data_IF_641585038013
#
_entry.id   IF_641585038013
#
_cell.length_a   1.000
_cell.length_b   1.000
_cell.length_c   1.000
_cell.angle_alpha   90.00
_cell.angle_beta   90.00
_cell.angle_gamma   90.00
#
_symmetry.space_group_name_H-M   'P 1'
#
loop_
_entity.id
_entity.type
_entity.pdbx_description
1 polymer ?
#
# COMPACT_ATOMS: atom_id res chain seq x y z
N UNK A 1 -3.86 7.56 -58.75
CA UNK A 1 -2.74 6.82 -58.11
C UNK A 1 -1.95 6.98 -56.86
N UNK A 2 -0.91 8.23 -57.43
CA UNK A 2 -0.61 8.64 -56.22
C UNK A 2 -1.13 8.41 -54.32
N UNK A 3 -1.90 8.94 -54.30
CA UNK A 3 -2.66 9.19 -53.23
C UNK A 3 -3.13 7.33 -52.58
N UNK A 4 -3.73 6.95 -53.45
CA UNK A 4 -3.20 5.37 -52.78
C UNK A 4 -1.76 4.65 -52.52
N UNK A 5 -1.13 5.11 -53.01
CA UNK A 5 0.92 4.77 -53.01
C UNK A 5 0.82 5.27 -51.75
N UNK A 6 0.68 6.63 -50.97
CA UNK A 6 1.04 7.39 -50.49
C UNK A 6 0.61 6.85 -49.00
N UNK A 7 -0.87 6.29 -49.35
CA UNK A 7 -1.87 6.13 -47.92
C UNK A 7 -0.99 4.40 -47.47
N UNK A 8 -1.15 3.71 -48.35
CA UNK A 8 -0.05 2.91 -48.25
C UNK A 8 0.93 2.89 -47.34
N UNK A 9 2.11 3.63 -48.40
CA UNK A 9 3.27 4.17 -47.32
C UNK A 9 2.91 4.48 -45.78
N UNK A 10 2.36 5.21 -45.80
CA UNK A 10 2.29 5.69 -44.48
C UNK A 10 1.47 4.56 -43.42
N UNK A 11 0.41 3.55 -43.99
CA UNK A 11 0.42 2.69 -43.26
C UNK A 11 1.61 1.61 -43.23
N UNK A 12 2.18 1.38 -43.77
CA UNK A 12 3.36 0.89 -43.59
C UNK A 12 4.52 1.11 -42.53
N UNK A 13 4.27 2.58 -42.64
CA UNK A 13 5.62 3.56 -41.76
C UNK A 13 5.21 3.32 -40.45
N UNK A 14 3.13 3.62 -40.37
CA UNK A 14 3.00 3.33 -38.98
C UNK A 14 2.62 1.49 -38.24
N UNK A 15 2.93 0.92 -39.39
CA UNK A 15 3.12 -0.61 -38.72
C UNK A 15 1.70 -1.23 -38.72
N UNK A 16 0.29 -0.47 -39.58
CA UNK A 16 -0.83 -0.84 -39.41
C UNK A 16 -0.99 -2.59 -40.54
N UNK A 17 -1.41 -3.04 -39.50
CA UNK A 17 -2.08 -4.40 -40.29
C UNK A 17 -2.87 -4.36 -41.74
N UNK A 18 -3.33 -3.00 -42.03
CA UNK A 18 -3.60 -3.18 -43.47
C UNK A 18 -2.24 -2.51 -43.97
N UNK A 19 -1.54 -2.39 -43.90
CA UNK A 19 -0.51 -2.29 -44.78
C UNK A 19 -0.09 -3.36 -45.72
N UNK A 20 0.18 -2.54 -47.79
CA UNK A 20 0.23 -4.18 -48.63
C UNK A 20 1.93 -3.83 -48.56
N UNK A 21 2.75 -4.81 -48.73
CA UNK A 21 4.24 -4.57 -48.26
C UNK A 21 4.50 -4.26 -49.83
N UNK A 22 3.72 -5.17 -50.63
CA UNK A 22 3.99 -5.55 -52.28
C UNK A 22 3.66 -4.08 -52.86
N UNK A 23 3.26 -3.41 -52.08
CA UNK A 23 3.01 -2.30 -52.75
C UNK A 23 3.57 -1.12 -53.06
N UNK A 24 5.31 -1.34 -52.46
CA UNK A 24 6.13 -0.61 -51.82
C UNK A 24 7.43 -0.44 -53.22
N UNK A 25 7.92 0.54 -53.69
CA UNK A 25 9.67 0.33 -53.88
C UNK A 25 10.70 -0.40 -52.88
N UNK A 26 11.55 -0.52 -53.47
CA UNK A 26 13.03 -1.09 -52.42
C UNK A 26 13.12 0.12 -51.37
N UNK A 27 12.98 0.83 -52.06
CA UNK A 27 13.59 2.19 -51.28
C UNK A 27 12.84 2.62 -49.97
N UNK A 28 11.49 2.38 -50.02
CA UNK A 28 10.32 2.58 -49.37
C UNK A 28 10.33 1.67 -48.50
N UNK A 29 10.54 0.59 -48.79
CA UNK A 29 10.39 -0.88 -47.88
C UNK A 29 11.88 -0.99 -46.83
N UNK A 30 12.96 -0.16 -47.91
CA UNK A 30 13.93 -0.16 -46.52
C UNK A 30 13.54 1.03 -45.88
N UNK A 31 12.84 2.18 -45.67
CA UNK A 31 12.54 2.78 -44.64
C UNK A 31 11.57 2.32 -43.58
N UNK A 32 10.84 1.70 -44.49
CA UNK A 32 9.20 0.97 -43.29
C UNK A 32 10.33 -0.09 -42.68
N UNK A 33 11.06 -0.78 -43.22
CA UNK A 33 11.66 -1.72 -42.33
C UNK A 33 12.65 -0.69 -41.56
N UNK A 34 13.00 0.06 -40.90
CA UNK A 34 13.89 1.08 -40.22
C UNK A 34 12.87 1.66 -39.33
N UNK A 35 11.70 2.05 -39.59
CA UNK A 35 10.79 2.28 -38.54
C UNK A 35 10.30 1.32 -37.91
N UNK A 36 10.06 0.22 -38.30
CA UNK A 36 9.82 -1.37 -37.99
C UNK A 36 10.62 -1.24 -36.78
N UNK A 37 12.04 -1.61 -37.27
CA UNK A 37 13.09 -1.66 -36.06
C UNK A 37 12.98 -0.34 -34.81
N UNK A 38 12.99 0.45 -35.68
CA UNK A 38 12.69 1.61 -34.75
C UNK A 38 11.37 1.32 -32.96
N UNK A 39 10.20 1.04 -33.33
CA UNK A 39 9.37 0.65 -33.09
C UNK A 39 9.63 -0.59 -32.43
N UNK A 40 10.30 -1.70 -32.74
CA UNK A 40 10.72 -2.60 -31.58
C UNK A 40 11.60 -2.63 -30.94
N UNK A 41 12.23 -1.62 -31.05
CA UNK A 41 13.70 -1.12 -30.26
C UNK A 41 12.80 -0.58 -29.02
N UNK A 42 11.77 0.87 -29.29
CA UNK A 42 10.95 0.77 -28.56
C UNK A 42 10.23 -0.15 -27.78
N UNK A 43 9.50 -1.00 -28.09
CA UNK A 43 9.02 -1.92 -27.38
C UNK A 43 9.59 -2.64 -26.25
N UNK A 44 10.43 -3.25 -26.99
CA UNK A 44 12.06 -4.04 -26.07
C UNK A 44 12.67 -2.89 -24.76
N UNK A 45 13.26 -1.78 -24.67
CA UNK A 45 13.15 -0.69 -24.36
C UNK A 45 11.76 -0.71 -23.10
N UNK A 46 10.55 -0.75 -23.44
CA UNK A 46 9.40 -0.66 -22.37
C UNK A 46 9.13 -1.84 -22.03
N UNK A 47 10.04 -3.00 -22.32
CA UNK A 47 9.48 -4.33 -21.83
C UNK A 47 8.39 -5.08 -21.93
N UNK A 48 7.61 -4.10 -23.35
CA UNK A 48 6.55 -5.07 -23.78
C UNK A 48 6.55 -6.21 -24.35
N UNK A 49 5.58 -7.03 -24.34
CA UNK A 49 5.75 -8.48 -24.88
C UNK A 49 5.38 -8.95 -26.26
N UNK A 50 5.49 -7.78 -27.09
CA UNK A 50 5.82 -7.32 -28.54
C UNK A 50 6.78 -7.37 -29.01
N UNK A 51 7.91 -7.46 -28.02
CA UNK A 51 9.37 -6.93 -28.40
C UNK A 51 9.63 -8.36 -28.76
N UNK A 52 10.23 -8.32 -30.16
CA UNK A 52 11.26 -8.94 -30.93
C UNK A 52 12.77 -9.15 -30.37
N UNK A 53 13.39 -9.48 -29.65
CA UNK A 53 14.82 -9.54 -29.43
C UNK A 53 15.62 -9.62 -30.41
N UNK A 54 15.29 -10.80 -31.41
CA UNK A 54 15.86 -11.53 -32.55
C UNK A 54 16.25 -10.46 -33.69
N UNK A 55 15.57 -9.10 -33.47
CA UNK A 55 15.25 -7.89 -34.45
C UNK A 55 16.62 -7.00 -34.07
N UNK A 56 16.93 -6.85 -32.83
CA UNK A 56 18.02 -5.80 -32.14
C UNK A 56 19.65 -6.63 -32.71
N UNK A 57 20.67 -5.10 -33.37
CA UNK A 57 22.03 -5.40 -33.07
C UNK A 57 22.28 -5.58 -31.31
N UNK A 58 23.69 -5.65 -31.35
CA UNK A 58 24.15 -6.18 -29.97
C UNK A 58 24.22 -4.91 -29.13
N UNK A 59 24.48 -3.66 -29.56
CA UNK A 59 24.10 -2.60 -29.38
C UNK A 59 22.97 -2.10 -28.64
N UNK A 60 21.92 -2.29 -29.15
CA UNK A 60 20.87 -2.16 -28.69
C UNK A 60 20.54 -3.11 -28.05
N UNK A 61 20.60 -4.58 -27.98
CA UNK A 61 20.33 -5.31 -26.91
C UNK A 61 21.10 -5.10 -25.19
N UNK A 62 21.99 -4.93 -25.44
CA UNK A 62 22.69 -3.88 -24.29
C UNK A 62 22.18 -2.75 -24.08
N UNK A 63 21.72 -1.94 -24.37
CA UNK A 63 20.63 -0.94 -23.97
C UNK A 63 19.23 -1.27 -23.54
N UNK A 64 18.64 -2.23 -24.29
CA UNK A 64 17.35 -3.04 -23.48
C UNK A 64 17.84 -3.90 -21.94
N UNK A 65 19.36 -4.34 -22.16
CA UNK A 65 19.10 -5.01 -20.84
C UNK A 65 19.55 -4.44 -20.03
N UNK A 66 19.68 -3.43 -19.79
CA UNK A 66 20.01 -2.26 -18.91
C UNK A 66 18.66 -1.73 -18.73
N UNK A 67 17.73 -1.07 -19.68
CA UNK A 67 17.23 -0.49 -19.38
C UNK A 67 15.60 -1.71 -18.60
N UNK A 68 15.58 -2.78 -18.93
CA UNK A 68 15.53 -4.03 -18.31
C UNK A 68 15.82 -4.17 -16.91
N UNK A 69 17.30 -4.32 -16.49
CA UNK A 69 17.38 -3.95 -15.25
C UNK A 69 17.14 -3.02 -14.64
N UNK A 70 17.10 -1.48 -14.75
CA UNK A 70 16.32 -0.33 -14.31
C UNK A 70 14.84 -0.97 -14.14
N UNK A 71 14.38 -1.12 -14.79
CA UNK A 71 12.96 -1.56 -14.58
C UNK A 71 12.76 -2.59 -13.45
N UNK A 72 13.65 -3.56 -12.75
CA UNK A 72 13.53 -4.55 -11.98
C UNK A 72 14.31 -3.41 -10.93
N UNK A 73 14.97 -3.27 -10.74
CA UNK A 73 15.61 -2.26 -9.54
C UNK A 73 14.62 -2.03 -9.36
N UNK A 74 13.28 -0.67 -10.28
CA UNK A 74 12.34 0.11 -9.82
C UNK A 74 11.10 -0.98 -9.30
N UNK A 75 10.99 -2.20 -9.42
CA UNK A 75 9.87 -2.95 -8.90
C UNK A 75 10.29 -3.50 -7.49
N UNK A 76 11.49 -3.54 -7.68
CA UNK A 76 11.80 -4.48 -6.21
C UNK A 76 12.10 -3.32 -5.24
N UNK A 77 12.82 -1.94 -5.47
CA UNK A 77 12.51 -1.21 -4.18
C UNK A 77 11.05 -0.45 -4.16
N UNK A 78 10.11 -0.95 -4.96
CA UNK A 78 8.21 -0.64 -4.49
C UNK A 78 7.54 -2.16 -3.88
N UNK A 79 8.68 -2.99 -3.57
CA UNK A 79 7.94 -4.58 -3.15
C UNK A 79 7.15 -5.00 -4.16
N UNK A 80 7.13 -4.66 -5.10
CA UNK A 80 6.15 -5.30 -6.34
C UNK A 80 6.64 -7.34 -6.57
N UNK A 81 5.21 -7.28 -6.18
CA UNK A 81 5.56 -9.15 -6.38
C UNK A 81 5.96 -9.35 -8.15
N UNK A 82 6.07 -9.20 -9.11
CA UNK A 82 7.04 -8.92 -10.19
C UNK A 82 8.52 -8.54 -10.29
N UNK A 83 9.57 -7.76 -9.24
CA UNK A 83 10.88 -8.08 -9.12
C UNK A 83 11.17 -9.79 -8.79
N UNK A 84 12.30 -9.55 -9.71
CA UNK A 84 13.79 -10.46 -9.65
C UNK A 84 14.74 -10.22 -8.71
N UNK A 85 14.61 -10.44 -7.37
CA UNK A 85 15.77 -10.17 -6.63
C UNK A 85 17.16 -10.37 -7.65
N UNK A 86 17.39 -11.56 -7.92
CA UNK A 86 18.16 -12.50 -8.42
C UNK A 86 19.43 -11.64 -9.19
N UNK A 87 18.74 -10.48 -9.93
CA UNK A 87 19.30 -9.80 -11.18
C UNK A 87 20.04 -8.47 -10.52
N UNK A 88 19.72 -8.12 -8.97
CA UNK A 88 20.09 -7.02 -8.51
C UNK A 88 21.35 -6.73 -8.49
N UNK A 89 22.38 -5.60 -8.99
CA UNK A 89 23.94 -5.57 -7.98
C UNK A 89 23.82 -5.66 -6.50
N UNK A 90 25.11 -5.81 -5.72
CA UNK A 90 25.25 -6.39 -4.51
C UNK A 90 24.58 -4.46 -3.45
N UNK A 91 24.77 -3.43 -4.35
CA UNK A 91 24.43 -2.09 -3.79
C UNK A 91 23.08 -2.17 -4.00
N UNK A 92 22.34 -2.19 -5.22
CA UNK A 92 21.14 -1.88 -5.60
C UNK A 92 20.35 -3.16 -4.44
N UNK A 93 20.88 -4.32 -4.44
CA UNK A 93 20.01 -4.82 -3.17
C UNK A 93 20.06 -4.78 -1.82
N UNK A 94 21.51 -4.25 -1.04
CA UNK A 94 21.38 -3.38 0.10
C UNK A 94 20.33 -2.45 0.00
N UNK A 95 20.27 -1.60 -1.16
CA UNK A 95 18.71 -0.64 -0.76
C UNK A 95 17.97 -0.64 -1.24
N UNK A 96 17.68 -2.04 -1.89
CA UNK A 96 15.72 -2.59 -1.84
C UNK A 96 16.04 -3.15 -0.43
N UNK A 97 16.93 -3.72 0.71
CA UNK A 97 16.68 -4.03 1.55
C UNK A 97 16.16 -3.11 3.01
N UNK A 98 16.87 -2.09 2.70
CA UNK A 98 16.76 -0.48 3.56
C UNK A 98 15.57 -0.24 3.13
N UNK A 99 15.01 -0.06 2.26
CA UNK A 99 13.58 0.35 1.73
C UNK A 99 12.54 -0.93 2.19
N UNK A 100 12.86 -2.22 2.05
CA UNK A 100 11.92 -3.15 3.03
C UNK A 100 12.07 -2.63 4.72
N UNK A 101 12.77 -2.42 4.94
CA UNK A 101 13.21 -2.59 6.12
C UNK A 101 12.32 -1.91 7.09
N UNK A 102 12.50 -0.52 6.03
CA UNK A 102 12.01 1.31 6.55
C UNK A 102 10.55 0.89 6.10
N UNK A 103 9.51 0.25 5.07
CA UNK A 103 8.44 -0.10 5.13
C UNK A 103 7.66 -1.09 6.41
N UNK A 104 8.44 -2.11 6.74
CA UNK A 104 8.26 -3.07 7.29
C UNK A 104 7.83 -2.12 8.99
N UNK A 105 9.10 -1.42 9.35
CA UNK A 105 9.18 -0.92 10.71
C UNK A 105 7.75 0.34 10.42
N UNK A 106 7.60 0.80 9.72
CA UNK A 106 6.38 1.60 9.26
C UNK A 106 5.13 0.73 9.63
N UNK A 107 5.00 -0.63 9.24
CA UNK A 107 3.75 -1.52 8.86
C UNK A 107 3.74 -1.64 10.60
N UNK A 108 4.87 -2.10 11.01
CA UNK A 108 4.84 -2.28 12.69
C UNK A 108 4.57 -1.62 13.84
N UNK A 109 5.03 0.11 13.50
CA UNK A 109 4.89 0.85 14.16
C UNK A 109 3.08 1.53 13.57
N UNK A 110 2.44 1.21 12.51
CA UNK A 110 1.06 1.12 12.20
C UNK A 110 0.17 0.19 13.10
N UNK A 111 1.00 -0.59 13.53
CA UNK A 111 -0.10 -2.14 14.20
C UNK A 111 -0.61 -3.01 12.82
N UNK A 112 -0.09 -3.13 11.95
CA UNK A 112 -0.47 -3.81 10.75
C UNK A 112 -0.54 -5.25 10.71
N UNK A 113 -1.47 -5.87 10.61
CA UNK A 113 -0.71 -7.68 10.32
C UNK A 113 0.33 -7.85 9.06
N UNK A 114 0.51 -6.59 8.30
CA UNK A 114 1.57 -7.08 7.66
C UNK A 114 3.37 -7.01 8.03
N UNK A 115 3.40 -6.23 9.56
CA UNK A 115 4.62 -6.35 10.50
C UNK A 115 5.15 -7.67 10.67
N UNK A 116 6.63 -7.89 9.92
CA UNK A 116 7.42 -9.10 10.42
C UNK A 116 8.22 -8.61 11.59
N UNK A 117 7.95 -9.08 13.04
CA UNK A 117 8.94 -8.04 13.93
C UNK A 117 10.19 -8.77 14.00
N UNK A 118 10.37 -9.95 13.31
CA UNK A 118 11.64 -10.39 12.79
C UNK A 118 12.44 -9.72 12.06
N UNK A 119 11.97 -9.15 11.53
CA UNK A 119 13.55 -7.95 10.48
C UNK A 119 13.42 -6.57 10.96
N UNK A 120 13.00 -6.76 12.20
CA UNK A 120 13.15 -5.29 13.16
C UNK A 120 14.88 -5.62 14.06
N UNK A 121 15.51 -3.90 13.48
CA UNK A 121 16.35 -4.04 14.48
C UNK A 121 16.24 -3.63 16.00
N UNK A 122 17.30 -4.00 17.14
CA UNK A 122 16.42 -3.92 18.54
C UNK A 122 16.12 -2.40 18.75
N UNK A 123 16.96 -1.25 18.66
CA UNK A 123 16.11 0.29 18.67
C UNK A 123 14.50 0.11 17.91
N UNK A 124 14.44 -0.44 16.82
CA UNK A 124 13.30 -0.66 16.08
C UNK A 124 11.97 -1.32 17.02
N UNK A 125 12.59 -2.61 17.41
CA UNK A 125 12.10 -3.34 18.64
C UNK A 125 11.27 -2.25 19.29
N UNK A 126 11.95 -1.16 20.36
CA UNK A 126 11.70 -0.31 21.35
C UNK A 126 10.72 0.25 20.88
N UNK A 127 10.78 1.17 19.86
CA UNK A 127 9.97 2.36 19.42
C UNK A 127 8.44 1.93 19.18
N UNK A 128 8.69 0.27 18.28
CA UNK A 128 7.15 -0.60 17.89
C UNK A 128 6.95 -0.97 19.11
N UNK A 129 7.73 -1.07 20.74
CA UNK A 129 6.72 -1.69 21.44
C UNK A 129 6.27 -0.48 22.49
N UNK A 130 6.86 0.73 22.26
CA UNK A 130 6.22 1.99 22.77
C UNK A 130 4.97 2.40 22.19
N UNK A 131 4.95 2.31 20.30
CA UNK A 131 3.82 2.18 20.10
C UNK A 131 2.53 1.25 19.96
N UNK A 132 3.07 0.58 20.38
CA UNK A 132 1.86 -0.97 20.84
C UNK A 132 1.55 -0.59 22.11
N UNK A 133 2.16 -0.03 23.45
CA UNK A 133 1.71 0.30 24.47
C UNK A 133 0.90 1.00 24.41
N UNK A 134 1.56 2.67 23.63
CA UNK A 134 0.23 3.65 23.40
C UNK A 134 -1.00 3.40 22.70
N UNK A 135 -1.14 2.50 21.90
CA UNK A 135 -2.48 1.83 21.62
C UNK A 135 -3.26 0.83 22.52
N UNK A 136 -2.59 0.30 23.31
CA UNK A 136 -3.32 -0.69 24.08
C UNK A 136 -3.73 0.51 25.30
N UNK A 137 -3.05 1.30 25.93
CA UNK A 137 -3.25 2.25 27.06
C UNK A 137 -4.93 2.94 25.93
N UNK A 138 -4.86 3.45 24.94
CA UNK A 138 -6.01 4.39 24.29
C UNK A 138 -6.91 3.39 23.91
N UNK A 139 -7.23 1.69 23.67
CA UNK A 139 -7.72 0.85 23.64
C UNK A 139 -8.77 0.77 25.09
N UNK A 140 -7.79 0.54 26.05
CA UNK A 140 -8.63 0.66 27.32
C UNK A 140 -9.13 1.76 27.94
N UNK A 141 -8.46 2.79 27.83
CA UNK A 141 -9.05 4.18 27.96
C UNK A 141 -10.47 4.09 27.58
N UNK A 142 -10.51 4.29 26.12
CA UNK A 142 -11.90 3.84 25.60
C UNK A 142 -12.82 2.74 25.45
N UNK A 143 -12.16 1.34 26.41
CA UNK A 143 -12.98 0.59 26.82
C UNK A 143 -13.16 -0.80 25.97
N UNK A 144 -12.38 -0.54 24.78
CA UNK A 144 -12.56 -1.36 23.63
C UNK A 144 -11.97 -2.86 23.80
N UNK A 145 -12.69 -3.76 23.70
CA UNK A 145 -12.50 -5.51 23.91
C UNK A 145 -11.24 -5.72 23.70
N UNK A 146 -10.49 -5.15 22.64
CA UNK A 146 -8.98 -5.38 22.36
C UNK A 146 -8.37 -4.66 23.65
N UNK A 147 -8.50 -4.47 24.74
CA UNK A 147 -7.53 -3.86 25.73
C UNK A 147 -7.42 -5.04 25.97
N UNK A 148 -5.71 -5.10 26.34
CA UNK A 148 -5.12 -6.25 27.39
C UNK A 148 -4.68 -5.33 28.53
N UNK A 149 -5.11 -5.44 29.74
CA UNK A 149 -4.48 -4.79 30.70
C UNK A 149 -3.09 -5.22 31.26
N UNK A 150 -3.05 -6.61 31.27
CA UNK A 150 -1.71 -7.29 31.23
C UNK A 150 -0.18 -6.74 31.15
N UNK A 151 -0.45 -5.42 30.43
CA UNK A 151 0.83 -4.93 29.57
C UNK A 151 0.81 -3.16 30.12
N UNK A 152 -0.03 -2.79 30.84
CA UNK A 152 -0.17 -1.72 30.89
C UNK A 152 0.79 -1.89 32.61
N UNK A 153 1.43 -0.25 32.40
CA UNK A 153 1.93 0.27 33.93
C UNK A 153 0.65 0.27 34.69
N UNK A 154 1.45 0.35 36.32
CA UNK A 154 0.52 0.33 37.50
C UNK A 154 0.14 1.57 37.70
N UNK A 155 0.73 2.97 37.51
CA UNK A 155 0.71 4.28 36.94
C UNK A 155 -0.59 4.64 36.62
N UNK A 156 -1.01 3.78 35.16
CA UNK A 156 -1.77 4.09 34.21
C UNK A 156 -3.23 3.36 35.07
N UNK A 157 -3.04 2.53 35.05
CA UNK A 157 -4.65 1.81 36.09
C UNK A 157 -5.85 3.02 36.50
N UNK A 158 -5.45 3.82 36.89
CA UNK A 158 -6.42 4.81 37.40
C UNK A 158 -6.93 5.97 36.74
N UNK A 159 -6.17 6.41 35.59
CA UNK A 159 -6.88 6.97 34.22
C UNK A 159 -8.15 6.00 33.47
N UNK A 160 -7.29 4.97 33.47
CA UNK A 160 -8.11 4.06 32.64
C UNK A 160 -9.88 3.18 33.69
N UNK A 161 -9.44 3.55 35.23
CA UNK A 161 -10.77 3.22 35.84
C UNK A 161 -11.54 4.61 36.09
N UNK A 162 -11.13 5.54 35.89
CA UNK A 162 -11.44 7.11 35.94
C UNK A 162 -12.63 6.91 34.63
N UNK A 163 -11.69 6.33 33.73
CA UNK A 163 -12.75 6.46 32.03
C UNK A 163 -13.62 5.50 32.44
N UNK A 164 -13.54 4.11 33.29
CA UNK A 164 -14.32 3.16 32.66
C UNK A 164 -15.67 3.76 33.61
N UNK A 165 -15.52 4.11 34.67
CA UNK A 165 -16.27 4.96 35.72
C UNK A 165 -17.40 5.75 34.85
N UNK A 166 -16.31 6.44 34.40
CA UNK A 166 -16.87 7.80 33.11
C UNK A 166 -18.00 7.66 32.57
N UNK A 167 -17.50 6.33 31.79
CA UNK A 167 -18.32 5.76 30.66
C UNK A 167 -19.85 5.03 31.06
N UNK A 168 -19.53 4.31 32.19
CA UNK A 168 -20.63 3.48 32.86
C UNK A 168 -21.89 4.52 33.27
N UNK A 169 -21.13 5.81 34.02
CA UNK A 169 -22.11 6.63 34.19
C UNK A 169 -23.23 6.94 32.78
N UNK A 170 -21.95 7.22 31.78
CA UNK A 170 -22.67 7.81 30.65
C UNK A 170 -23.71 7.05 30.16
N UNK A 171 -22.89 6.04 29.93
CA UNK A 171 -24.37 4.80 29.54
C UNK A 171 -25.84 4.47 30.26
N UNK A 172 -25.11 5.16 31.80
CA UNK A 172 -26.77 4.54 32.22
C UNK A 172 -27.36 5.84 32.23
N UNK A 173 -26.92 7.16 32.05
CA UNK A 173 -27.80 8.50 31.56
C UNK A 173 -28.09 8.30 29.99
N UNK A 174 -27.58 7.91 29.32
CA UNK A 174 -27.86 7.58 27.70
C UNK A 174 -29.14 6.48 27.80
N UNK A 175 -29.46 5.45 29.14
CA UNK A 175 -29.94 4.62 28.57
C UNK A 175 -29.74 3.11 28.41
N UNK A 176 -28.65 3.01 27.42
CA UNK A 176 -28.06 1.96 27.39
C UNK A 176 -27.93 0.74 28.94
N UNK A 177 -28.77 0.36 29.49
CA UNK A 177 -28.71 -0.25 30.80
C UNK A 177 -28.39 -1.41 30.49
N UNK A 178 -28.33 -2.04 29.72
CA UNK A 178 -27.61 -3.58 29.58
C UNK A 178 -25.89 -3.37 29.41
N UNK A 179 -25.36 -2.00 29.37
CA UNK A 179 -24.02 -1.64 29.34
C UNK A 179 -23.64 -0.52 30.66
N UNK A 180 -24.68 -0.82 31.65
CA UNK A 180 -24.72 0.21 32.64
C UNK A 180 -24.75 -0.56 34.41
N UNK A 181 -23.72 -0.28 34.86
CA UNK A 181 -23.97 -1.06 35.91
C UNK A 181 -24.27 -0.15 37.02
N UNK A 182 -25.54 -0.12 37.93
CA UNK A 182 -25.72 0.87 38.78
C UNK A 182 -25.14 0.63 40.17
N UNK A 183 -24.59 -0.48 40.43
CA UNK A 183 -23.72 -0.77 41.72
C UNK A 183 -22.47 -0.15 41.45
N UNK A 184 -22.32 0.65 40.46
CA UNK A 184 -20.96 1.61 40.41
C UNK A 184 -21.15 2.77 40.28
N UNK A 185 -22.52 3.16 40.73
CA UNK A 185 -22.79 4.75 40.93
C UNK A 185 -23.01 5.34 42.36
N UNK A 186 -22.55 6.61 42.49
CA UNK A 186 -22.92 7.14 43.96
C UNK A 186 -24.22 7.70 43.74
N UNK A 187 -24.85 7.99 44.91
CA UNK A 187 -26.25 8.84 45.10
C UNK A 187 -26.27 9.67 44.25
N UNK A 188 -25.48 10.41 43.95
CA UNK A 188 -25.92 11.63 43.24
C UNK A 188 -25.98 11.24 41.85
N UNK A 189 -25.08 10.39 41.21
CA UNK A 189 -24.87 9.72 40.04
C UNK A 189 -26.13 9.31 39.63
N UNK A 190 -27.24 8.58 40.33
CA UNK A 190 -27.75 7.99 40.60
C UNK A 190 -29.17 8.51 40.05
N UNK A 191 -29.79 9.81 40.84
CA UNK A 191 -30.59 10.61 40.84
C UNK A 191 -30.12 11.15 39.81
N UNK A 192 -29.20 11.60 38.85
CA UNK A 192 -28.93 12.10 37.65
C UNK A 192 -29.57 11.44 36.74
N UNK A 193 -29.36 10.01 36.50
CA UNK A 193 -29.59 9.14 35.67
C UNK A 193 -31.17 8.74 35.76
N UNK A 194 -31.97 8.94 36.50
CA UNK A 194 -33.24 8.94 37.00
C UNK A 194 -34.19 10.13 36.09
N UNK A 195 -33.25 11.16 36.63
CA UNK A 195 -33.42 12.34 35.92
C UNK A 195 -33.93 12.47 34.47
N UNK A 196 -32.70 11.95 33.79
CA UNK A 196 -32.58 11.74 32.50
C UNK A 196 -33.58 10.54 31.65
N UNK A 197 -33.64 9.80 32.88
CA UNK A 197 -34.69 8.56 32.59
C UNK A 197 -36.20 8.81 31.77
N UNK A 198 -36.53 9.87 33.39
CA UNK A 198 -38.12 11.06 33.70
C UNK A 198 -38.01 11.89 32.10
N UNK A 199 -37.16 12.51 31.82
CA UNK A 199 -37.07 13.16 30.94
C UNK A 199 -37.58 12.53 29.30
N UNK A 200 -36.30 11.37 28.82
CA UNK A 200 -36.91 10.83 27.85
C UNK A 200 -38.16 10.41 27.52
N UNK A 201 -38.57 9.85 28.99
CA UNK A 201 -40.04 9.25 28.92
C UNK A 201 -41.13 10.53 28.86
N UNK A 202 -41.41 11.36 29.22
CA UNK A 202 -41.64 12.74 28.79
C UNK A 202 -41.36 13.24 27.14
N UNK A 203 -40.32 13.33 26.88
CA UNK A 203 -40.16 13.39 25.58
C UNK A 203 -40.60 12.13 24.40
N UNK A 204 -40.95 11.02 24.42
CA UNK A 204 -41.42 9.71 24.35
C UNK A 204 -43.12 9.59 23.75
N UNK A 205 -43.24 10.98 24.34
CA UNK A 205 -45.00 10.77 24.31
C UNK A 205 -45.60 11.86 23.48
#
# INVERSE_FOLDING_TARGET
MVANHQRNMDRCRAGSPNCDPLGLTVEEAKLVGAERRKRNLSRCLDGNSQCNPTLLSAQESEGVAKAAHLRNYDLCSNASSKCDPSILTPAEAATVARAARRRNLESCLNGSPACDPTALEPSEVLQVSTANHQRNLERCLNGAASCDPVVLKTEELPSIATARKHRNLQNCVDGFFSKCDLSLLTAPELANVTAAQQQRKAHSK
#
